data_IF_137522303195
#
_entry.id   IF_137522303195
#
_cell.length_a   1.000
_cell.length_b   1.000
_cell.length_c   1.000
_cell.angle_alpha   90.00
_cell.angle_beta   90.00
_cell.angle_gamma   90.00
#
_symmetry.space_group_name_H-M   'P 1'
#
loop_
_entity.id
_entity.type
_entity.pdbx_description
1 polymer ?
#
# COMPACT_ATOMS: atom_id res chain seq x y z
N UNK A 1 -9.02 20.18 8.12
CA UNK A 1 -7.27 20.88 7.80
C UNK A 1 -6.78 19.91 7.93
N UNK A 2 -6.19 18.67 7.29
CA UNK A 2 -5.14 17.56 7.79
C UNK A 2 -4.21 18.81 7.61
N UNK A 3 -3.34 19.03 8.90
CA UNK A 3 -1.70 19.32 8.41
C UNK A 3 -1.15 18.67 7.29
N UNK A 4 -0.37 18.80 6.11
CA UNK A 4 0.61 18.16 4.84
C UNK A 4 1.69 17.59 5.68
N UNK A 5 1.53 16.60 6.54
CA UNK A 5 2.79 16.43 7.33
C UNK A 5 4.20 15.72 6.61
N UNK A 6 3.71 15.46 5.41
CA UNK A 6 4.66 15.00 4.58
C UNK A 6 5.48 16.37 4.04
N UNK A 7 5.14 17.94 4.23
CA UNK A 7 6.04 18.58 3.88
C UNK A 7 7.20 18.97 4.57
N UNK A 8 6.18 18.78 5.72
CA UNK A 8 7.56 18.68 7.00
C UNK A 8 8.57 17.41 7.37
N UNK A 9 8.17 16.37 6.90
CA UNK A 9 9.21 15.55 6.58
C UNK A 9 10.61 15.59 6.01
N UNK A 10 11.90 15.41 6.73
CA UNK A 10 13.25 15.83 6.44
C UNK A 10 13.14 14.75 5.04
N UNK A 11 13.40 15.22 3.85
CA UNK A 11 13.81 14.45 2.59
C UNK A 11 15.10 13.08 3.10
N UNK A 12 14.71 12.32 3.76
CA UNK A 12 15.65 11.27 4.10
C UNK A 12 15.33 9.71 4.19
N UNK A 13 15.62 9.20 3.39
CA UNK A 13 15.35 7.86 3.02
C UNK A 13 16.55 7.28 3.78
N UNK A 14 16.14 5.55 4.11
CA UNK A 14 16.80 4.48 4.59
C UNK A 14 16.95 3.66 3.88
N UNK A 15 18.22 3.07 3.58
CA UNK A 15 18.03 1.61 2.78
C UNK A 15 17.83 0.49 3.79
N UNK A 16 17.42 -0.59 3.43
CA UNK A 16 16.71 -1.63 4.22
C UNK A 16 17.63 -3.21 3.38
N UNK A 17 18.46 -3.53 4.39
CA UNK A 17 19.38 -4.38 3.85
C UNK A 17 18.99 -5.71 4.60
N UNK A 18 19.12 -7.31 4.00
CA UNK A 18 19.41 -8.10 5.07
C UNK A 18 19.59 -9.69 4.00
N UNK A 19 20.28 -10.72 5.14
CA UNK A 19 20.44 -11.82 4.17
C UNK A 19 19.11 -13.00 3.93
N UNK A 20 19.04 -13.40 3.63
CA UNK A 20 17.98 -14.24 3.05
C UNK A 20 17.11 -15.01 4.11
N UNK A 21 15.98 -14.60 4.35
CA UNK A 21 15.18 -14.90 5.63
C UNK A 21 14.81 -13.69 6.21
N UNK A 22 15.79 -12.47 6.04
CA UNK A 22 15.08 -11.01 6.62
C UNK A 22 13.54 -11.08 6.10
N UNK A 23 12.92 -10.45 6.97
CA UNK A 23 11.67 -10.32 6.67
C UNK A 23 11.66 -8.61 7.18
N UNK A 24 10.67 -7.87 6.29
CA UNK A 24 10.59 -6.73 6.66
C UNK A 24 8.68 -6.17 7.13
N UNK A 25 8.33 -5.83 8.01
CA UNK A 25 6.91 -5.71 8.06
C UNK A 25 6.55 -3.51 8.30
N UNK A 26 6.12 -3.35 7.50
CA UNK A 26 5.59 -1.89 6.84
C UNK A 26 3.93 -1.35 6.94
N UNK A 27 3.89 -0.43 7.23
CA UNK A 27 2.34 0.24 7.36
C UNK A 27 1.83 0.34 5.87
N UNK A 28 0.57 0.50 5.22
CA UNK A 28 0.65 0.28 3.77
C UNK A 28 0.91 2.05 3.21
N UNK A 29 1.01 2.71 4.20
CA UNK A 29 1.00 4.21 3.82
C UNK A 29 2.84 4.39 3.69
N UNK A 30 3.40 3.58 4.05
CA UNK A 30 4.98 4.02 4.32
C UNK A 30 5.40 3.86 2.86
N UNK A 31 5.88 4.90 2.34
CA UNK A 31 6.34 5.48 1.27
C UNK A 31 7.98 4.66 1.23
N UNK A 32 8.10 3.49 -0.22
CA UNK A 32 9.33 2.66 -0.30
C UNK A 32 9.33 2.58 -1.78
N UNK A 33 10.99 2.40 -1.60
CA UNK A 33 11.27 1.79 -3.22
C UNK A 33 11.82 1.02 -3.52
N UNK A 34 12.03 0.16 -4.54
CA UNK A 34 13.71 -0.81 -4.61
C UNK A 34 14.31 -0.15 -5.48
N UNK A 35 15.64 0.04 -5.01
CA UNK A 35 17.11 0.28 -5.67
C UNK A 35 16.82 -0.49 -7.03
N UNK A 36 17.81 -0.24 -8.26
CA UNK A 36 17.66 -1.44 -9.37
C UNK A 36 19.01 -2.04 -9.30
N UNK A 37 18.63 -3.20 -9.91
CA UNK A 37 19.22 -4.56 -9.64
C UNK A 37 20.36 -4.87 -10.08
N UNK A 38 22.05 -4.62 -9.93
CA UNK A 38 23.15 -4.73 -10.75
C UNK A 38 23.94 -5.52 -10.79
N UNK A 39 23.54 -6.84 -10.10
CA UNK A 39 24.21 -7.67 -9.54
C UNK A 39 23.86 -9.19 -10.70
N UNK A 40 23.01 -8.80 -11.71
CA UNK A 40 22.65 -9.74 -12.85
C UNK A 40 22.20 -10.97 -12.46
N UNK A 41 22.10 -11.25 -10.83
CA UNK A 41 20.77 -12.49 -10.97
C UNK A 41 19.67 -11.61 -10.05
N UNK A 42 18.65 -12.49 -10.58
CA UNK A 42 17.25 -12.14 -10.02
C UNK A 42 17.21 -11.61 -8.21
N UNK A 43 16.84 -10.41 -7.71
CA UNK A 43 16.50 -11.08 -6.13
C UNK A 43 14.86 -11.26 -6.06
N UNK A 44 14.79 -12.22 -5.59
CA UNK A 44 13.78 -13.02 -5.32
C UNK A 44 13.44 -12.74 -4.00
N UNK A 45 11.96 -12.70 -3.73
CA UNK A 45 11.34 -11.87 -2.47
C UNK A 45 10.00 -12.80 -2.53
N UNK A 46 9.06 -12.62 -1.45
CA UNK A 46 7.85 -13.09 -1.32
C UNK A 46 7.57 -11.63 -0.62
N UNK A 47 6.06 -10.89 -1.20
CA UNK A 47 5.23 -10.02 -0.53
C UNK A 47 3.71 -10.69 0.13
N UNK A 48 3.55 -10.29 1.65
CA UNK A 48 2.53 -10.90 1.78
C UNK A 48 1.57 -9.07 2.56
N UNK A 49 0.19 -8.76 1.84
CA UNK A 49 -0.66 -7.82 2.74
C UNK A 49 -1.89 -8.59 3.15
N UNK A 50 -1.15 -7.72 4.65
CA UNK A 50 -2.47 -7.70 5.73
C UNK A 50 -3.11 -6.76 6.02
N UNK A 51 -4.52 -7.22 6.70
CA UNK A 51 -4.95 -6.37 7.00
C UNK A 51 -6.12 -6.65 8.38
N UNK A 52 -6.34 -5.99 9.17
CA UNK A 52 -7.34 -6.35 9.89
C UNK A 52 -8.93 -6.80 9.67
N UNK A 53 -9.35 -7.66 10.38
CA UNK A 53 -10.50 -8.48 10.43
C UNK A 53 -11.91 -7.42 10.16
N UNK A 54 -11.22 -6.23 10.63
CA UNK A 54 -12.36 -4.95 10.70
C UNK A 54 -12.28 -3.76 9.47
N UNK A 55 -11.10 -4.24 8.37
CA UNK A 55 -10.45 -3.30 7.46
C UNK A 55 -11.52 -3.92 6.17
N UNK A 56 -12.84 -3.66 6.11
CA UNK A 56 -13.36 -4.00 4.58
C UNK A 56 -12.83 -3.07 3.52
N UNK A 57 -13.00 -3.77 2.60
CA UNK A 57 -12.44 -2.88 1.22
C UNK A 57 -13.81 -2.40 0.66
N UNK A 58 -13.12 -0.73 0.10
CA UNK A 58 -13.93 0.12 -0.35
C UNK A 58 -14.33 0.18 -1.80
N UNK A 59 -13.76 -0.53 -2.25
CA UNK A 59 -13.88 -0.47 -3.77
C UNK A 59 -14.71 -2.06 -3.76
N UNK A 60 -15.44 -2.50 -2.86
CA UNK A 60 -15.97 -3.91 -2.94
C UNK A 60 -15.47 -5.04 -3.21
N UNK A 61 -16.46 -6.39 -3.88
CA UNK A 61 -15.82 -7.72 -3.71
C UNK A 61 -15.22 -7.28 -5.34
N UNK A 62 -15.06 -6.25 -6.02
CA UNK A 62 -14.29 -6.11 -7.33
C UNK A 62 -13.15 -6.70 -7.40
N UNK A 63 -12.28 -7.62 -6.55
CA UNK A 63 -11.05 -7.58 -6.07
C UNK A 63 -11.17 -9.15 -5.16
N UNK A 64 -10.20 -9.87 -5.10
CA UNK A 64 -9.71 -11.10 -4.73
C UNK A 64 -10.53 -11.45 -3.01
N UNK A 65 -11.30 -10.84 -2.72
CA UNK A 65 -11.92 -10.83 -1.64
C UNK A 65 -13.63 -10.79 -2.11
N UNK A 66 -14.15 -12.09 -2.60
CA UNK A 66 -15.30 -12.57 -3.40
C UNK A 66 -16.62 -12.48 -3.13
N UNK A 67 -16.27 -13.02 -1.68
CA UNK A 67 -17.71 -13.53 -0.96
C UNK A 67 -17.22 -13.49 0.96
N UNK A 68 -18.05 -13.56 1.45
CA UNK A 68 -18.22 -14.01 2.86
C UNK A 68 -16.91 -15.21 3.17
N UNK A 69 -17.59 -15.82 2.98
CA UNK A 69 -16.88 -17.26 2.46
C UNK A 69 -15.13 -17.32 2.45
N UNK A 70 -14.96 -16.52 1.42
CA UNK A 70 -13.20 -16.26 0.84
C UNK A 70 -12.82 -15.57 1.62
N UNK A 71 -13.50 -14.13 2.56
CA UNK A 71 -12.57 -13.55 3.89
C UNK A 71 -12.58 -14.35 4.75
N UNK A 72 -13.19 -15.40 5.14
CA UNK A 72 -13.09 -16.47 6.53
C UNK A 72 -12.19 -17.40 6.15
N UNK A 73 -11.88 -17.85 4.77
CA UNK A 73 -10.54 -19.27 4.72
C UNK A 73 -9.56 -18.13 4.65
N UNK A 74 -9.32 -16.76 4.82
CA UNK A 74 -8.16 -15.83 4.25
C UNK A 74 -7.59 -15.11 5.97
N UNK A 75 -8.47 -15.70 6.74
CA UNK A 75 -8.14 -15.45 8.09
C UNK A 75 -7.13 -15.99 8.29
N UNK A 76 -5.90 -15.17 8.98
CA UNK A 76 -4.75 -15.80 9.49
C UNK A 76 -4.61 -15.93 11.15
N UNK A 77 -5.32 -15.12 11.81
CA UNK A 77 -5.41 -15.68 13.19
C UNK A 77 -6.91 -14.50 13.70
N UNK A 78 -7.51 -15.29 14.48
CA UNK A 78 -8.77 -15.21 14.95
C UNK A 78 -9.95 -14.81 14.17
N UNK A 79 -10.64 -13.94 14.15
CA UNK A 79 -12.41 -14.24 13.72
C UNK A 79 -12.91 -13.07 12.87
N UNK A 80 -13.57 -13.53 12.00
CA UNK A 80 -14.13 -12.23 10.69
C UNK A 80 -14.74 -11.27 11.29
N UNK A 81 -14.66 -9.84 11.44
CA UNK A 81 -15.62 -8.95 11.89
C UNK A 81 -16.45 -8.55 10.70
N UNK A 82 -18.00 -8.88 11.04
CA UNK A 82 -19.29 -8.01 10.27
C UNK A 82 -19.02 -7.04 10.22
N UNK A 83 -19.07 -6.05 11.38
CA UNK A 83 -18.78 -4.96 11.61
C UNK A 83 -17.59 -3.79 11.16
N UNK A 84 -17.31 -3.07 9.99
CA UNK A 84 -16.14 -2.46 9.99
C UNK A 84 -16.07 -1.15 10.51
N UNK A 85 -14.65 -1.31 11.03
CA UNK A 85 -13.70 -0.26 11.57
C UNK A 85 -13.85 1.03 10.15
N UNK A 86 -15.11 2.00 10.95
CA UNK A 86 -14.52 3.35 10.19
C UNK A 86 -14.03 4.68 11.31
N UNK A 87 -13.14 5.08 10.50
CA UNK A 87 -12.30 6.22 10.91
C UNK A 87 -12.47 7.24 9.56
N UNK A 88 -11.88 8.22 9.93
CA UNK A 88 -11.29 9.35 9.60
C UNK A 88 -10.18 9.18 9.17
N UNK A 89 -10.02 8.67 7.88
CA UNK A 89 -8.67 8.91 6.90
C UNK A 89 -8.88 9.70 5.56
N UNK A 90 -7.57 10.07 4.82
CA UNK A 90 -7.58 10.55 3.98
C UNK A 90 -8.12 9.66 2.70
N UNK A 91 -9.25 9.15 2.20
CA UNK A 91 -9.67 8.26 1.13
C UNK A 91 -10.11 9.01 0.33
N UNK A 92 -10.13 9.27 -0.72
CA UNK A 92 -10.81 9.75 -2.16
C UNK A 92 -11.30 8.69 -3.28
N UNK A 93 -12.65 8.96 -3.36
CA UNK A 93 -13.25 7.83 -4.31
C UNK A 93 -13.92 9.14 -5.53
N UNK A 94 -14.23 8.50 -7.10
CA UNK A 94 -13.58 7.54 -7.40
C UNK A 94 -12.40 7.80 -7.37
N UNK A 95 -11.51 6.21 -7.02
CA UNK A 95 -10.34 5.93 -6.78
C UNK A 95 -9.30 6.35 -8.13
N UNK A 96 -8.73 7.49 -7.55
CA UNK A 96 -7.53 8.56 -8.39
C UNK A 96 -6.77 7.56 -9.35
N UNK A 97 -6.59 6.33 -9.25
CA UNK A 97 -5.63 5.22 -10.25
C UNK A 97 -4.86 5.68 -11.24
N UNK A 98 -3.81 5.70 -11.81
CA UNK A 98 -3.16 5.92 -13.14
C UNK A 98 -3.50 4.94 -13.95
N UNK A 99 -3.73 5.13 -15.12
CA UNK A 99 -4.38 4.14 -16.32
C UNK A 99 -3.22 2.92 -16.23
N UNK A 100 -2.00 3.06 -15.79
CA UNK A 100 -0.53 1.95 -15.73
C UNK A 100 -0.71 1.74 -14.56
N UNK A 101 -1.08 1.82 -13.60
CA UNK A 101 -0.40 0.97 -12.19
C UNK A 101 -0.59 -0.29 -11.84
N UNK A 102 -0.61 -1.30 -13.05
CA UNK A 102 -0.34 -2.20 -13.00
C UNK A 102 1.45 -2.40 -13.23
N UNK A 103 1.66 -1.39 -13.55
CA UNK A 103 3.22 -2.02 -13.30
C UNK A 103 4.50 -0.93 -12.83
N UNK A 104 4.54 -1.60 -11.48
CA UNK A 104 5.17 -0.88 -10.69
C UNK A 104 6.73 -0.57 -11.31
N UNK A 105 7.64 -0.35 -12.20
CA UNK A 105 8.70 0.56 -12.53
C UNK A 105 7.86 1.63 -13.09
N UNK A 106 6.45 1.46 -13.95
CA UNK A 106 5.84 2.97 -14.32
C UNK A 106 5.35 4.00 -13.24
N UNK A 107 4.64 3.00 -11.88
CA UNK A 107 4.21 3.84 -10.66
C UNK A 107 5.47 4.54 -10.22
N UNK A 108 7.21 3.98 -10.24
CA UNK A 108 8.23 4.69 -9.65
C UNK A 108 8.31 5.83 -10.81
N UNK A 109 8.80 5.56 -11.91
CA UNK A 109 8.84 6.56 -12.73
C UNK A 109 7.82 7.67 -13.15
N UNK A 110 6.43 7.38 -12.44
CA UNK A 110 5.09 8.43 -12.30
C UNK A 110 5.47 9.08 -10.86
N UNK A 111 6.28 8.77 -10.00
CA UNK A 111 6.48 9.00 -8.72
C UNK A 111 6.01 10.87 -8.64
N UNK A 112 6.61 11.35 -9.47
CA UNK A 112 6.64 12.72 -9.35
C UNK A 112 5.15 13.55 -9.56
N UNK A 113 4.54 12.51 -9.89
CA UNK A 113 2.85 12.88 -10.20
C UNK A 113 2.52 12.98 -8.22
N UNK A 114 1.45 13.83 -8.65
CA UNK A 114 0.90 14.61 -7.49
C UNK A 114 -0.46 13.54 -7.09
N UNK A 115 -0.85 12.51 -7.40
CA UNK A 115 -2.03 12.10 -7.31
C UNK A 115 -2.96 11.68 -5.95
N UNK A 116 -1.66 11.72 -4.69
CA UNK A 116 -2.76 11.79 -3.71
C UNK A 116 -2.33 13.15 -2.76
N UNK A 117 -1.86 14.16 -3.38
CA UNK A 117 -1.42 15.43 -2.70
C UNK A 117 -2.93 16.31 -3.21
N UNK A 118 -4.05 16.82 -2.55
CA UNK A 118 -4.17 17.46 -2.54
C UNK A 118 -3.54 18.97 -3.37
N UNK A 119 -4.46 19.76 -4.22
CA UNK A 119 -3.89 21.07 -4.42
C UNK A 119 -3.18 21.53 -3.61
N UNK A 120 -1.39 21.52 -4.32
CA UNK A 120 -0.73 22.74 -4.20
C UNK A 120 -0.52 23.49 -4.90
N UNK A 121 -1.29 23.79 -5.87
CA UNK A 121 -1.50 25.24 -6.75
C UNK A 121 -3.41 25.59 -7.19
N UNK A 122 -3.57 26.19 -6.82
CA UNK A 122 -4.57 27.14 -6.52
C UNK A 122 -5.98 26.72 -6.21
#
# INVERSE_FOLDING_TARGET
MGADFAKDLPNVSDTVTGKAGTVTFHHVRLLHASKANLSGDPRRFVLYEVMAADAWPLAGCSAVFESWDSMNERMVIGKQSDVPRLVDVPCAYPNRCHPKCHLFSQLQRDGTNKYYMDETTS
#
